data_IF_560798562053
#
_entry.id   IF_560798562053
#
_cell.length_a   1.000
_cell.length_b   1.000
_cell.length_c   1.000
_cell.angle_alpha   90.00
_cell.angle_beta   90.00
_cell.angle_gamma   90.00
#
_symmetry.space_group_name_H-M   'P 1'
#
loop_
_entity.id
_entity.type
_entity.pdbx_description
1 polymer ?
#
# COMPACT_ATOMS: atom_id res chain seq x y z
N UNK A 1 -66.36 44.47 -3.76
CA UNK A 1 -65.13 45.11 -3.14
C UNK A 1 -64.80 44.31 -1.51
N UNK A 2 -64.05 43.55 -1.28
CA UNK A 2 -63.85 42.58 -0.36
C UNK A 2 -64.12 40.97 -0.34
N UNK A 3 -64.06 40.49 -1.28
CA UNK A 3 -63.10 39.16 -0.79
C UNK A 3 -62.18 38.63 -1.26
N UNK A 4 -61.31 39.96 -2.29
CA UNK A 4 -60.02 39.37 -2.90
C UNK A 4 -58.97 39.94 -2.17
N UNK A 5 -58.75 39.74 -1.15
CA UNK A 5 -57.39 40.36 -0.39
C UNK A 5 -57.01 39.25 0.89
N UNK A 6 -57.65 38.04 0.42
CA UNK A 6 -57.17 37.10 1.43
C UNK A 6 -56.39 35.97 1.15
N UNK A 7 -56.17 35.51 -0.52
CA UNK A 7 -55.33 34.67 -1.21
C UNK A 7 -54.41 34.99 -1.70
N UNK A 8 -53.56 35.78 -0.94
CA UNK A 8 -52.20 35.92 -1.55
C UNK A 8 -51.13 35.71 -0.76
N UNK A 9 -51.63 35.63 0.31
CA UNK A 9 -50.25 35.20 2.22
C UNK A 9 -50.00 33.30 2.51
N UNK A 10 -50.34 32.89 1.39
CA UNK A 10 -50.04 31.29 1.62
C UNK A 10 -50.01 30.90 0.36
N UNK A 11 -48.46 30.56 0.58
CA UNK A 11 -47.35 29.64 -0.37
C UNK A 11 -46.00 30.24 -0.56
N UNK A 12 -45.75 30.93 0.98
CA UNK A 12 -44.00 31.00 0.69
C UNK A 12 -43.31 29.85 1.74
N UNK A 13 -43.74 28.44 2.00
CA UNK A 13 -43.31 27.56 1.91
C UNK A 13 -42.85 26.92 0.74
N UNK A 14 -42.45 27.12 0.39
CA UNK A 14 -41.41 26.52 -1.19
C UNK A 14 -40.46 26.20 -0.43
N UNK A 15 -40.28 24.65 0.06
CA UNK A 15 -39.13 24.14 0.16
C UNK A 15 -37.94 24.17 -0.60
N UNK A 16 -36.98 25.01 -0.87
CA UNK A 16 -35.53 25.06 -1.46
C UNK A 16 -35.10 23.63 -0.46
N UNK A 17 -35.12 22.91 -1.41
CA UNK A 17 -34.31 21.81 -0.67
C UNK A 17 -32.66 21.88 -2.01
N UNK A 18 -32.26 22.84 -1.60
CA UNK A 18 -30.87 23.11 -2.11
C UNK A 18 -30.27 21.90 -1.34
N UNK A 19 -30.04 20.74 -1.96
CA UNK A 19 -29.48 19.38 -1.53
C UNK A 19 -27.90 20.66 -1.70
N UNK A 20 -27.18 20.83 -0.21
CA UNK A 20 -25.93 21.61 -0.55
C UNK A 20 -25.29 19.88 -0.04
N UNK A 21 -25.23 19.49 -1.04
CA UNK A 21 -23.58 18.66 -0.76
C UNK A 21 -22.89 19.63 -0.20
N UNK A 22 -22.63 19.73 1.15
CA UNK A 22 -21.77 20.26 1.93
C UNK A 22 -20.32 19.85 1.16
N UNK A 23 -19.62 20.18 0.77
CA UNK A 23 -18.12 19.40 0.29
C UNK A 23 -17.71 20.23 1.68
N UNK A 24 -17.18 19.37 2.48
CA UNK A 24 -16.49 19.66 3.86
C UNK A 24 -15.16 19.42 3.25
N UNK A 25 -14.81 20.65 3.13
CA UNK A 25 -13.26 20.91 3.13
C UNK A 25 -12.54 20.55 3.93
N UNK A 26 -12.20 19.20 4.40
CA UNK A 26 -11.34 18.77 5.44
C UNK A 26 -10.12 18.52 4.53
N UNK A 27 -9.20 19.19 4.80
CA UNK A 27 -8.14 19.14 3.96
C UNK A 27 -6.99 18.02 4.24
N UNK A 28 -7.95 17.01 4.75
CA UNK A 28 -6.94 15.92 5.10
C UNK A 28 -7.76 14.38 4.38
N UNK A 29 -8.66 14.36 4.18
CA UNK A 29 -9.53 13.32 3.99
C UNK A 29 -9.30 13.09 2.06
N UNK A 30 -9.48 14.13 1.29
CA UNK A 30 -9.21 13.78 -0.06
C UNK A 30 -7.65 13.24 -0.68
N UNK A 31 -6.86 13.34 0.24
CA UNK A 31 -5.33 12.21 -0.16
C UNK A 31 -5.61 10.99 0.34
N UNK A 32 -5.75 10.80 2.14
CA UNK A 32 -5.90 9.26 1.96
C UNK A 32 -7.02 8.68 1.24
N UNK A 33 -7.91 9.03 0.81
CA UNK A 33 -8.84 7.93 -0.21
C UNK A 33 -8.08 7.70 -1.10
N UNK A 34 -8.11 8.92 -1.90
CA UNK A 34 -7.34 8.32 -3.40
C UNK A 34 -5.90 7.61 -3.45
N UNK A 35 -5.21 8.11 -2.37
CA UNK A 35 -3.82 7.60 -2.05
C UNK A 35 -4.22 5.70 -1.73
N UNK A 36 -5.19 5.06 -1.22
CA UNK A 36 -5.31 3.76 -1.17
C UNK A 36 -6.13 3.23 -2.66
N UNK A 37 -7.11 3.93 -2.98
CA UNK A 37 -7.47 3.41 -4.07
C UNK A 37 -6.81 2.84 -5.40
N UNK A 38 -5.05 3.58 -4.93
CA UNK A 38 -4.10 2.45 -6.47
C UNK A 38 -3.64 1.21 -5.18
N UNK A 39 -4.03 0.88 -3.91
CA UNK A 39 -3.50 -0.60 -3.65
C UNK A 39 -4.64 -1.51 -3.52
N UNK A 40 -5.93 -0.86 -4.30
CA UNK A 40 -7.20 -2.07 -4.63
C UNK A 40 -7.07 -1.97 -6.31
N UNK A 41 -6.56 -1.60 -7.02
CA UNK A 41 -5.91 -1.56 -8.26
C UNK A 41 -4.61 -3.67 -8.33
N UNK A 42 -5.03 -4.38 -9.49
CA UNK A 42 -4.26 -5.72 -9.82
C UNK A 42 -3.22 -5.67 -9.43
N UNK A 43 -2.53 -5.97 -9.11
CA UNK A 43 -0.96 -5.87 -10.09
C UNK A 43 -0.81 -6.93 -11.46
N UNK A 44 0.04 -5.24 -11.98
CA UNK A 44 0.10 -5.51 -13.50
C UNK A 44 0.46 -6.49 -13.64
N UNK A 45 -0.34 -7.39 -15.11
CA UNK A 45 0.30 -8.13 -16.08
C UNK A 45 1.80 -7.93 -16.74
N UNK A 46 1.77 -8.87 -17.76
CA UNK A 46 2.62 -8.67 -18.72
C UNK A 46 2.28 -8.00 -19.83
N UNK A 47 2.95 -6.79 -19.81
CA UNK A 47 2.43 -6.07 -21.80
C UNK A 47 3.76 -5.89 -22.60
N UNK A 48 2.64 -5.70 -23.66
CA UNK A 48 3.33 -6.01 -24.72
C UNK A 48 3.70 -4.95 -25.84
N UNK A 49 4.89 -4.32 -25.56
CA UNK A 49 5.11 -2.60 -26.17
C UNK A 49 5.74 -3.58 -27.53
N UNK A 50 5.34 -2.46 -28.60
CA UNK A 50 6.04 -2.66 -29.72
C UNK A 50 7.35 -2.18 -29.54
N UNK A 51 8.25 -2.83 -30.13
CA UNK A 51 9.59 -1.91 -30.19
C UNK A 51 10.70 -2.61 -29.06
N UNK A 52 11.90 -1.69 -28.87
CA UNK A 52 12.97 -2.08 -27.95
C UNK A 52 12.21 -1.71 -26.44
N UNK A 53 12.36 -3.20 -25.84
CA UNK A 53 12.01 -3.49 -24.01
C UNK A 53 13.10 -3.52 -23.38
N UNK A 54 12.95 -1.98 -22.90
CA UNK A 54 13.73 -1.50 -21.37
C UNK A 54 12.84 -2.21 -20.49
N UNK A 55 13.09 -2.74 -19.19
CA UNK A 55 12.22 -3.39 -18.48
C UNK A 55 12.88 -2.08 -17.08
N UNK A 56 11.36 -2.02 -16.35
CA UNK A 56 12.06 -1.04 -15.22
C UNK A 56 11.14 -2.02 -14.58
N UNK A 57 12.17 -1.98 -12.82
CA UNK A 57 12.03 -2.56 -11.57
C UNK A 57 10.76 -1.57 -10.84
N UNK A 58 9.49 -2.16 -10.56
CA UNK A 58 8.55 -0.83 -9.55
C UNK A 58 8.10 -1.97 -8.75
N UNK A 59 7.61 -1.46 -7.84
CA UNK A 59 6.93 -2.07 -6.63
C UNK A 59 5.18 -2.12 -6.54
N UNK A 60 4.82 -3.26 -6.49
CA UNK A 60 2.90 -3.24 -6.85
C UNK A 60 2.56 -4.02 -5.74
N UNK A 61 1.47 -3.32 -5.22
CA UNK A 61 0.81 -3.80 -3.65
C UNK A 61 0.09 -5.11 -4.48
N UNK A 62 -0.09 -6.22 -3.42
CA UNK A 62 -0.87 -7.49 -3.90
C UNK A 62 -1.90 -7.64 -2.59
N UNK A 63 -3.18 -6.83 -2.74
CA UNK A 63 -4.33 -7.03 -2.12
C UNK A 63 -4.25 -7.93 -1.01
N UNK A 64 -4.51 -9.31 -1.58
CA UNK A 64 -4.89 -10.89 -1.24
C UNK A 64 -3.80 -10.94 -0.38
N UNK A 65 -2.39 -11.08 -0.39
CA UNK A 65 -1.69 -11.23 0.33
C UNK A 65 -0.69 -10.09 1.06
N UNK A 66 -1.49 -9.11 1.28
CA UNK A 66 -0.98 -7.52 2.20
C UNK A 66 0.42 -7.52 1.39
N UNK A 67 1.37 -7.95 0.31
CA UNK A 67 2.67 -8.03 0.39
C UNK A 67 2.88 -6.89 -1.29
N UNK A 68 3.76 -5.94 -0.81
CA UNK A 68 4.13 -4.84 -2.16
C UNK A 68 4.85 -6.20 -2.74
N UNK A 69 5.05 -6.38 -3.86
CA UNK A 69 5.51 -7.28 -4.94
C UNK A 69 6.71 -6.83 -5.75
N UNK A 70 8.09 -7.27 -6.24
CA UNK A 70 8.57 -6.85 -7.23
C UNK A 70 8.27 -7.11 -8.32
N UNK A 71 7.94 -6.00 -9.65
CA UNK A 71 7.18 -5.92 -11.09
C UNK A 71 8.68 -5.65 -12.06
N UNK A 72 8.72 -6.28 -12.97
CA UNK A 72 9.34 -5.57 -14.02
C UNK A 72 8.51 -5.59 -15.13
N UNK A 73 8.62 -4.38 -15.50
CA UNK A 73 7.40 -3.68 -16.74
C UNK A 73 8.18 -3.07 -18.00
N UNK A 74 7.67 -3.07 -18.89
CA UNK A 74 8.22 -2.16 -19.49
C UNK A 74 8.40 -0.81 -19.26
N UNK A 75 9.11 -0.16 -20.04
CA UNK A 75 9.59 1.40 -19.71
C UNK A 75 8.18 2.03 -20.52
N UNK A 76 8.07 1.61 -21.76
CA UNK A 76 6.48 2.26 -22.44
C UNK A 76 5.27 1.76 -22.13
N UNK A 77 5.21 0.93 -20.61
CA UNK A 77 4.02 1.26 -19.62
C UNK A 77 3.44 1.89 -18.69
N UNK A 78 2.22 2.77 -19.30
CA UNK A 78 2.33 4.18 -17.66
C UNK A 78 2.29 3.72 -16.61
N UNK A 79 1.49 2.30 -16.44
CA UNK A 79 1.03 1.92 -15.43
C UNK A 79 -0.63 1.98 -14.95
N UNK A 80 -1.24 1.15 -14.34
CA UNK A 80 -2.80 1.05 -14.08
C UNK A 80 -2.57 2.10 -12.33
N UNK A 81 -1.56 2.23 -11.77
CA UNK A 81 -1.57 3.11 -10.87
C UNK A 81 -1.01 2.42 -9.66
N UNK A 82 -0.79 1.21 -9.37
CA UNK A 82 -0.44 0.48 -8.25
C UNK A 82 1.24 0.10 -8.91
N UNK A 83 1.74 1.12 -9.11
CA UNK A 83 3.27 0.93 -9.13
C UNK A 83 3.95 2.20 -8.60
N UNK A 84 4.41 1.79 -7.36
CA UNK A 84 5.31 2.56 -6.64
C UNK A 84 7.14 2.26 -7.08
N UNK A 85 7.92 3.67 -6.54
CA UNK A 85 9.39 3.59 -7.05
C UNK A 85 10.20 2.87 -5.57
N UNK A 86 9.51 2.50 -4.75
CA UNK A 86 10.47 1.88 -3.57
C UNK A 86 8.96 0.76 -3.36
N UNK A 87 9.72 -0.02 -2.66
CA UNK A 87 8.88 -0.95 -1.63
C UNK A 87 8.27 -0.18 -0.12
N UNK A 88 9.48 0.18 0.13
CA UNK A 88 8.92 1.12 1.41
C UNK A 88 7.61 2.17 1.37
N UNK A 89 7.35 2.73 0.26
CA UNK A 89 6.53 3.54 -0.80
C UNK A 89 5.36 3.10 -0.59
N UNK A 90 5.37 1.35 -1.24
CA UNK A 90 4.33 0.75 -1.52
C UNK A 90 3.62 0.35 0.16
N UNK A 91 4.96 -0.03 1.01
CA UNK A 91 4.04 -0.61 2.12
C UNK A 91 3.65 0.56 2.86
N UNK A 92 4.52 1.74 3.14
CA UNK A 92 3.85 3.26 3.89
C UNK A 92 2.43 3.62 3.84
N UNK A 93 1.90 3.06 2.46
CA UNK A 93 0.36 3.99 1.73
C UNK A 93 -0.07 2.43 2.03
N UNK A 94 0.28 1.29 1.00
CA UNK A 94 -1.16 0.18 1.17
C UNK A 94 -1.19 -0.68 2.70
N UNK A 95 0.36 -0.47 3.50
CA UNK A 95 0.18 -1.86 4.37
C UNK A 95 1.03 -1.15 5.41
N UNK A 96 0.54 0.31 5.79
CA UNK A 96 1.17 0.87 6.84
C UNK A 96 1.74 -0.20 8.25
N UNK A 97 0.83 -0.77 8.72
CA UNK A 97 0.96 -2.07 9.67
C UNK A 97 2.11 -3.10 9.29
N UNK A 98 2.74 -3.08 8.52
CA UNK A 98 3.60 -3.92 8.30
C UNK A 98 5.12 -4.05 9.13
N UNK A 99 5.26 -5.40 9.46
CA UNK A 99 6.08 -5.79 10.34
C UNK A 99 7.78 -5.42 9.59
N UNK A 100 7.69 -5.76 7.97
CA UNK A 100 8.47 -4.88 7.50
C UNK A 100 9.01 -3.60 7.94
N UNK A 101 7.82 -2.49 7.78
CA UNK A 101 8.40 -1.17 8.51
C UNK A 101 8.67 -0.89 10.02
N UNK A 102 8.77 -2.39 10.59
CA UNK A 102 8.93 -1.75 12.06
C UNK A 102 10.63 -1.90 11.93
N UNK A 103 10.68 -0.97 12.88
CA UNK A 103 12.70 -1.36 13.53
C UNK A 103 12.62 -2.87 14.03
N UNK A 104 14.06 -3.62 13.80
CA UNK A 104 14.23 -4.54 14.01
C UNK A 104 13.88 -4.47 15.62
N UNK A 105 13.76 -5.47 16.40
CA UNK A 105 13.47 -5.55 17.88
C UNK A 105 15.10 -5.71 18.59
N UNK A 106 15.82 -4.77 19.14
CA UNK A 106 17.38 -4.63 19.76
C UNK A 106 17.28 -5.94 21.02
N UNK A 107 16.52 -6.38 21.56
CA UNK A 107 16.50 -7.24 22.72
C UNK A 107 16.76 -8.69 22.36
N UNK A 108 16.49 -8.71 20.75
CA UNK A 108 16.72 -9.65 20.16
C UNK A 108 18.03 -10.50 20.44
N UNK A 109 18.22 -11.48 21.26
CA UNK A 109 20.17 -11.90 21.06
C UNK A 109 20.38 -12.96 20.74
N UNK A 110 19.77 -14.24 19.66
CA UNK A 110 19.67 -14.82 18.92
C UNK A 110 19.98 -14.96 17.35
N UNK A 111 20.71 -15.08 16.82
CA UNK A 111 20.89 -15.30 14.99
C UNK A 111 18.91 -14.66 14.41
N UNK A 112 19.29 -13.93 13.44
CA UNK A 112 18.32 -14.04 12.65
C UNK A 112 18.12 -13.02 11.51
N UNK A 113 17.40 -13.16 10.28
CA UNK A 113 17.37 -11.88 9.43
C UNK A 113 16.01 -11.15 9.98
N UNK A 114 17.08 -9.68 9.19
CA UNK A 114 15.84 -8.52 9.39
C UNK A 114 16.11 -7.89 7.80
N UNK A 115 14.93 -7.72 7.65
CA UNK A 115 14.75 -6.50 6.18
C UNK A 115 14.84 -5.64 6.42
N UNK A 116 15.87 -5.13 5.51
CA UNK A 116 16.77 -3.52 5.34
C UNK A 116 15.66 -2.98 4.30
N UNK A 117 14.84 -1.71 5.00
CA UNK A 117 13.95 -1.05 4.09
C UNK A 117 14.59 0.07 3.25
N UNK A 118 15.93 -0.41 3.57
CA UNK A 118 17.38 1.34 2.80
C UNK A 118 17.46 0.33 1.65
N UNK A 119 17.78 -0.66 1.66
CA UNK A 119 18.38 -1.43 0.59
C UNK A 119 17.63 -2.60 -0.21
N UNK A 120 16.32 -2.50 0.26
CA UNK A 120 15.67 -3.82 -0.28
C UNK A 120 16.16 -5.02 -0.13
N UNK A 121 16.81 -5.89 1.23
CA UNK A 121 17.62 -6.93 1.44
C UNK A 121 16.95 -7.44 2.76
N UNK A 122 17.10 -8.46 3.08
CA UNK A 122 17.21 -9.58 4.12
C UNK A 122 18.59 -9.36 4.90
N UNK A 123 18.81 -8.83 5.63
CA UNK A 123 20.05 -8.30 6.11
C UNK A 123 20.38 -9.58 7.64
N UNK A 124 21.31 -11.21 7.20
CA UNK A 124 21.82 -11.30 8.36
C UNK A 124 21.96 -10.87 9.21
N UNK A 125 21.61 -11.17 10.64
CA UNK A 125 22.09 -10.12 12.15
C UNK A 125 22.79 -11.46 13.43
N UNK A 126 23.88 -11.23 13.53
CA UNK A 126 24.72 -12.03 14.66
C UNK A 126 24.83 -11.04 15.37
N UNK A 127 24.26 -11.83 16.90
CA UNK A 127 24.50 -11.19 18.01
C UNK A 127 25.93 -11.66 19.18
N UNK A 128 26.00 -10.81 19.74
CA UNK A 128 26.98 -10.68 20.57
C UNK A 128 27.53 -11.81 21.56
N UNK A 129 26.06 -12.34 22.23
CA UNK A 129 26.22 -13.61 23.52
C UNK A 129 25.29 -14.74 23.09
N UNK A 130 24.14 -14.61 22.80
CA UNK A 130 23.94 -16.24 22.12
C UNK A 130 24.29 -16.99 20.97
N UNK A 131 24.34 -18.41 20.98
CA UNK A 131 24.31 -18.99 20.15
C UNK A 131 22.93 -20.16 19.86
N UNK A 132 22.17 -19.54 19.59
CA UNK A 132 21.16 -19.63 19.00
C UNK A 132 20.54 -19.17 17.63
N UNK A 133 19.29 -19.59 17.15
CA UNK A 133 18.67 -18.70 15.97
C UNK A 133 17.14 -18.71 16.42
N UNK A 134 16.44 -17.78 16.21
CA UNK A 134 15.25 -17.62 16.28
C UNK A 134 14.25 -18.30 15.98
N UNK A 135 13.53 -18.77 16.91
CA UNK A 135 12.46 -20.26 16.37
C UNK A 135 11.68 -19.30 15.66
N UNK A 136 10.62 -18.31 16.02
CA UNK A 136 9.24 -17.97 15.17
C UNK A 136 9.53 -16.19 14.99
N UNK A 137 9.23 -15.68 13.85
CA UNK A 137 9.15 -14.41 13.48
C UNK A 137 8.63 -13.40 14.94
N UNK A 138 9.24 -12.35 14.73
CA UNK A 138 8.68 -11.33 16.21
C UNK A 138 9.21 -9.89 15.02
N UNK A 139 7.72 -9.33 14.95
CA UNK A 139 8.21 -7.97 13.82
C UNK A 139 9.14 -8.02 13.27
N UNK A 140 9.84 -7.40 12.91
CA UNK A 140 11.04 -7.08 12.00
C UNK A 140 12.40 -8.28 12.23
N UNK A 141 11.80 -9.14 12.42
CA UNK A 141 12.95 -9.95 12.67
C UNK A 141 12.38 -11.84 12.36
N UNK A 142 13.31 -12.39 11.72
CA UNK A 142 12.52 -13.74 11.32
C UNK A 142 13.80 -15.05 11.40
N UNK A 143 13.15 -15.92 12.00
CA UNK A 143 14.52 -17.36 11.72
C UNK A 143 15.47 -17.23 10.34
N UNK A 144 14.72 -17.89 9.31
CA UNK A 144 15.20 -18.05 8.16
C UNK A 144 15.17 -16.97 7.15
N UNK A 145 16.42 -16.85 5.98
CA UNK A 145 16.16 -15.84 4.86
C UNK A 145 14.97 -16.39 4.26
N UNK A 146 14.34 -17.38 3.66
CA UNK A 146 13.63 -17.40 2.56
C UNK A 146 12.03 -16.68 3.57
N UNK A 147 11.94 -16.78 5.28
CA UNK A 147 10.87 -16.63 6.32
C UNK A 147 10.91 -15.08 5.97
N UNK A 148 12.10 -14.25 6.38
CA UNK A 148 12.13 -13.00 5.62
C UNK A 148 11.96 -11.99 4.27
N UNK A 149 12.56 -13.39 3.58
CA UNK A 149 12.50 -12.65 1.97
C UNK A 149 10.71 -12.78 1.33
N UNK A 150 10.32 -14.35 1.59
CA UNK A 150 8.63 -14.66 1.47
C UNK A 150 7.55 -13.53 1.96
N UNK A 151 8.35 -12.72 3.16
CA UNK A 151 7.22 -11.92 3.83
C UNK A 151 7.78 -10.45 3.19
N UNK A 152 8.86 -10.05 3.07
CA UNK A 152 9.18 -8.48 2.85
C UNK A 152 9.47 -8.44 1.51
N UNK A 153 10.44 -9.21 1.29
CA UNK A 153 11.01 -8.69 -0.49
C UNK A 153 10.56 -9.96 -1.01
N UNK A 154 9.18 -10.07 -1.24
CA UNK A 154 8.30 -11.16 -2.35
C UNK A 154 8.69 -10.20 -3.84
N UNK A 155 8.40 -11.02 -4.67
CA UNK A 155 8.45 -10.67 -6.29
C UNK A 155 7.15 -11.33 -6.97
N UNK A 156 6.56 -10.89 -7.99
CA UNK A 156 5.67 -11.38 -8.80
C UNK A 156 5.74 -13.22 -9.30
N UNK A 157 6.85 -13.36 -9.25
CA UNK A 157 7.13 -14.74 -10.00
C UNK A 157 7.33 -15.60 -8.29
N UNK A 158 7.30 -15.28 -7.44
CA UNK A 158 7.07 -15.66 -6.16
C UNK A 158 5.77 -16.41 -5.26
N UNK A 159 4.79 -14.76 -6.02
CA UNK A 159 3.53 -15.57 -5.62
C UNK A 159 2.80 -16.17 -6.30
N UNK A 160 3.11 -16.76 -7.80
CA UNK A 160 2.69 -17.53 -8.88
C UNK A 160 2.89 -19.08 -8.59
N UNK A 161 3.77 -19.43 -7.59
CA UNK A 161 4.24 -20.62 -7.14
C UNK A 161 3.63 -21.56 -6.12
N UNK A 162 2.28 -20.53 -5.47
CA UNK A 162 1.48 -21.42 -4.54
C UNK A 162 0.26 -21.44 -4.93
#
# INVERSE_FOLDING_TARGET
MHHYIFILFLCVMGAKEAYQYKIISTGHLATYDIGNMKCDLPVPDQFNCRGFKTLRKRYSYHKETGKCVLVEIPSCFSGNGNLFPSRKECLQLCNAGSDCLKPGDGSITVFHYRYNQKNDTCDFIIPTVHKGRLDTAIGNAFPDRSDCESACTPTKASLARV
#
